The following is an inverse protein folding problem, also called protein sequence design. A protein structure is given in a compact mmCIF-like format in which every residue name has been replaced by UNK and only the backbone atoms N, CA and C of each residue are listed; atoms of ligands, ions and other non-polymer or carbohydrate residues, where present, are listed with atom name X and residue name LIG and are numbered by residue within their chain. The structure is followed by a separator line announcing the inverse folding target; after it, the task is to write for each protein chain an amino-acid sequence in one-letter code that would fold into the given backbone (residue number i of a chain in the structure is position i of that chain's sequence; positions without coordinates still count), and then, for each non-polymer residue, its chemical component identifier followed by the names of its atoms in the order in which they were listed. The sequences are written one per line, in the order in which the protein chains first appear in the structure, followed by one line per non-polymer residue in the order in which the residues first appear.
data_IF_489142856902
#
_entry.id   IF_489142856902
#
_cell.length_a   1.000
_cell.length_b   1.000
_cell.length_c   1.000
_cell.angle_alpha   90.00
_cell.angle_beta   90.00
_cell.angle_gamma   90.00
#
_symmetry.space_group_name_H-M   'P 1'
#
loop_
_entity.id
_entity.type
_entity.pdbx_description
1 polymer ?
#
# COMPACT_ATOMS: atom_id res chain seq x y z
N UNK A 1 -4.63 12.57 -24.28
CA UNK A 1 -5.70 12.13 -23.47
C UNK A 1 -3.95 10.40 -23.36
N UNK A 2 -4.31 10.37 -22.14
CA UNK A 2 -3.54 8.91 -21.73
C UNK A 2 -2.61 9.17 -20.67
N UNK A 3 -3.95 9.01 -19.37
CA UNK A 3 -3.88 9.21 -17.88
C UNK A 3 -3.85 7.89 -17.59
N UNK A 4 -5.25 7.54 -18.11
CA UNK A 4 -6.15 6.39 -17.51
C UNK A 4 -5.98 4.46 -17.66
N UNK A 5 -5.04 4.52 -18.32
CA UNK A 5 -4.62 2.83 -18.61
C UNK A 5 -3.70 2.75 -18.12
N UNK A 6 -2.92 3.37 -17.21
CA UNK A 6 -1.17 2.54 -16.48
C UNK A 6 -2.15 2.19 -15.36
N UNK A 7 -2.77 2.38 -14.78
CA UNK A 7 -3.73 2.21 -13.51
C UNK A 7 -4.13 0.43 -13.37
N UNK A 8 -4.81 0.47 -14.71
CA UNK A 8 -5.17 -1.09 -14.62
C UNK A 8 -4.82 -2.02 -15.15
N UNK A 9 -2.98 -1.68 -15.55
CA UNK A 9 -2.12 -2.82 -15.70
C UNK A 9 -1.38 -3.53 -14.09
N UNK A 10 -1.35 -2.56 -13.27
CA UNK A 10 -0.77 -2.63 -12.15
C UNK A 10 -1.20 -3.71 -11.25
N UNK A 11 -2.43 -4.35 -11.33
CA UNK A 11 -3.17 -4.81 -10.44
C UNK A 11 -3.60 -6.05 -10.38
N UNK A 12 -3.76 -6.97 -11.23
CA UNK A 12 -3.73 -7.78 -12.35
C UNK A 12 -4.32 -8.98 -11.18
N UNK A 13 -3.33 -9.15 -10.37
CA UNK A 13 -3.86 -10.21 -9.12
C UNK A 13 -5.19 -10.19 -8.07
N UNK A 14 -5.34 -9.10 -8.36
CA UNK A 14 -6.97 -9.19 -8.19
C UNK A 14 -7.83 -10.08 -8.48
N UNK A 15 -7.83 -9.96 -9.65
CA UNK A 15 -8.75 -10.59 -10.96
C UNK A 15 -8.41 -12.31 -10.59
N UNK A 16 -7.65 -12.30 -10.11
CA UNK A 16 -7.11 -13.82 -9.44
C UNK A 16 -7.89 -14.10 -8.14
N UNK A 17 -8.29 -12.99 -7.25
CA UNK A 17 -8.74 -13.60 -5.91
C UNK A 17 -9.71 -13.77 -5.93
N UNK A 18 -11.02 -14.94 -5.58
CA UNK A 18 -11.92 -15.69 -5.69
C UNK A 18 -12.97 -15.30 -4.75
N UNK A 19 -13.91 -14.09 -4.78
CA UNK A 19 -15.04 -13.82 -3.44
C UNK A 19 -15.62 -15.37 -2.87
N UNK A 20 -15.46 -15.33 -1.48
CA UNK A 20 -16.66 -16.57 -0.95
C UNK A 20 -18.06 -16.81 -1.50
N UNK A 21 -18.75 -17.83 -1.96
CA UNK A 21 -20.17 -17.64 -2.54
C UNK A 21 -20.58 -17.13 -1.47
N UNK A 22 -20.65 -16.87 -0.33
CA UNK A 22 -21.92 -16.50 0.62
C UNK A 22 -21.78 -14.46 0.43
N UNK A 23 -20.58 -13.83 0.29
CA UNK A 23 -20.44 -12.07 -0.26
C UNK A 23 -20.41 -12.18 -1.60
N UNK A 24 -20.64 -12.90 -2.88
CA UNK A 24 -20.85 -12.48 -3.82
C UNK A 24 -22.11 -11.49 -4.02
N UNK A 25 -23.34 -11.88 -3.52
CA UNK A 25 -24.60 -11.19 -3.60
C UNK A 25 -24.11 -9.43 -3.00
N UNK A 26 -23.29 -9.44 -1.87
CA UNK A 26 -22.60 -7.95 -1.12
C UNK A 26 -21.91 -7.47 -2.64
N UNK A 27 -21.13 -7.87 -3.63
CA UNK A 27 -21.14 -7.25 -4.34
C UNK A 27 -21.61 -7.04 -5.83
N UNK A 28 -22.82 -7.00 -5.67
CA UNK A 28 -23.98 -6.65 -6.87
C UNK A 28 -23.99 -5.37 -6.91
N UNK A 29 -23.74 -5.00 -8.29
CA UNK A 29 -23.76 -3.76 -8.86
C UNK A 29 -24.87 -3.73 -10.41
N UNK A 30 -25.76 -2.53 -10.44
CA UNK A 30 -26.20 -2.12 -11.19
C UNK A 30 -25.81 -1.61 -12.35
N UNK A 31 -26.11 -1.81 -13.99
CA UNK A 31 -25.92 -1.12 -14.91
C UNK A 31 -27.24 -0.45 -15.43
N UNK A 32 -27.35 0.12 -16.18
CA UNK A 32 -28.38 0.21 -17.52
C UNK A 32 -28.72 -1.16 -18.02
N UNK A 33 -28.34 -1.83 -18.23
CA UNK A 33 -28.75 -3.00 -18.92
C UNK A 33 -28.83 -4.12 -18.02
N UNK A 34 -28.29 -4.51 -16.58
CA UNK A 34 -28.97 -5.26 -15.89
C UNK A 34 -28.17 -4.95 -14.60
N UNK A 35 -28.62 -6.10 -13.36
CA UNK A 35 -27.46 -6.15 -12.47
C UNK A 35 -26.59 -7.21 -12.66
N UNK A 36 -25.65 -7.38 -12.39
CA UNK A 36 -24.13 -8.10 -11.94
C UNK A 36 -23.77 -7.96 -10.68
N UNK A 37 -22.79 -9.26 -10.49
CA UNK A 37 -22.36 -9.58 -9.42
C UNK A 37 -20.82 -10.16 -9.41
N UNK A 38 -19.82 -9.12 -8.72
CA UNK A 38 -18.04 -9.79 -8.83
C UNK A 38 -18.08 -11.04 -7.62
N UNK A 39 -17.78 -12.30 -9.12
CA UNK A 39 -17.01 -13.61 -8.68
C UNK A 39 -15.99 -13.59 -8.34
N UNK A 40 -15.18 -12.59 -8.76
CA UNK A 40 -13.49 -11.93 -8.28
C UNK A 40 -13.04 -10.72 -7.55
N UNK A 41 -12.34 -10.53 -6.27
CA UNK A 41 -12.23 -9.24 -6.03
C UNK A 41 -11.99 -8.47 -6.86
N UNK A 42 -12.89 -7.31 -6.52
CA UNK A 42 -12.63 -5.85 -7.70
C UNK A 42 -11.82 -4.64 -6.55
N UNK A 43 -11.21 -3.97 -7.89
CA UNK A 43 -10.21 -2.50 -6.83
C UNK A 43 -11.12 -1.97 -5.89
N UNK A 44 -12.18 -1.57 -5.67
CA UNK A 44 -13.57 -1.09 -4.82
C UNK A 44 -13.98 -1.75 -3.73
N UNK A 45 -13.25 -2.69 -3.37
CA UNK A 45 -13.74 -3.22 -2.37
C UNK A 45 -13.07 -2.91 -1.30
N UNK A 46 -13.01 -2.22 0.17
CA UNK A 46 -12.26 -1.90 1.66
C UNK A 46 -11.52 -2.62 1.91
N UNK A 47 -11.67 -4.17 1.57
CA UNK A 47 -10.83 -5.21 2.41
C UNK A 47 -10.00 -6.00 0.92
N UNK A 48 -9.55 -5.66 -0.02
CA UNK A 48 -8.97 -6.12 -0.98
C UNK A 48 -7.29 -6.02 -0.23
N UNK A 49 -6.58 -4.97 0.42
CA UNK A 49 -5.14 -4.77 0.87
C UNK A 49 -5.30 -5.23 1.64
N UNK A 50 -6.37 -5.64 2.86
CA UNK A 50 -6.31 -6.60 3.57
C UNK A 50 -6.44 -8.68 3.57
N UNK A 51 -7.29 -8.58 2.57
CA UNK A 51 -7.12 -9.90 2.31
C UNK A 51 -6.51 -10.19 1.42
N UNK A 52 -5.54 -9.15 0.59
CA UNK A 52 -3.98 -9.94 -0.26
C UNK A 52 -2.58 -9.97 0.96
N UNK A 53 -2.78 -9.21 2.21
CA UNK A 53 -1.69 -9.34 3.01
C UNK A 53 -2.06 -10.41 3.20
N UNK A 54 -3.09 -10.86 4.11
CA UNK A 54 -3.16 -12.31 4.57
C UNK A 54 -2.63 -13.41 3.64
N UNK A 55 -3.60 -13.34 2.35
CA UNK A 55 -3.05 -14.41 1.45
C UNK A 55 -1.48 -14.37 1.12
N UNK A 56 -1.23 -13.12 1.07
CA UNK A 56 0.68 -13.37 0.54
C UNK A 56 1.56 -13.69 1.94
N UNK A 57 1.24 -13.70 3.35
CA UNK A 57 1.29 -14.01 4.40
C UNK A 57 1.32 -16.07 4.87
N UNK A 58 0.19 -16.45 3.77
CA UNK A 58 -0.15 -17.64 4.20
C UNK A 58 0.32 -18.45 3.21
N UNK A 59 0.50 -17.84 1.78
CA UNK A 59 1.31 -18.69 0.67
C UNK A 59 2.89 -18.39 0.58
N UNK A 60 3.72 -17.31 1.19
CA UNK A 60 4.63 -17.06 1.23
C UNK A 60 5.53 -17.42 2.88
N UNK A 61 4.72 -17.80 3.93
CA UNK A 61 5.09 -18.25 5.28
C UNK A 61 5.52 -19.63 4.78
N UNK A 62 5.13 -20.74 4.37
CA UNK A 62 5.66 -21.80 4.20
C UNK A 62 6.86 -22.03 3.03
N UNK A 63 6.66 -20.74 2.25
CA UNK A 63 8.24 -20.70 1.18
C UNK A 63 9.44 -19.85 1.74
N UNK A 64 9.16 -19.33 3.29
CA UNK A 64 10.30 -18.70 3.86
C UNK A 64 11.91 -19.28 3.26
N UNK A 65 11.49 -20.91 3.78
CA UNK A 65 12.55 -21.97 3.93
C UNK A 65 12.72 -22.61 3.04
N UNK A 66 11.71 -22.81 2.11
CA UNK A 66 11.45 -24.03 0.76
C UNK A 66 11.39 -23.41 -0.33
N UNK A 67 12.18 -23.92 -1.33
CA UNK A 67 11.48 -24.11 -2.48
C UNK A 67 10.30 -24.21 -3.66
N UNK A 68 9.80 -23.19 -3.43
CA UNK A 68 8.16 -23.41 -3.73
C UNK A 68 8.20 -22.70 -5.08
N UNK A 69 7.35 -23.05 -6.07
CA UNK A 69 7.40 -22.18 -7.18
C UNK A 69 6.20 -20.36 -7.35
N UNK A 70 7.17 -20.01 -6.95
CA UNK A 70 6.00 -18.37 -6.88
C UNK A 70 6.12 -17.61 -8.41
N UNK A 71 5.54 -17.24 -8.94
CA UNK A 71 5.69 -16.53 -10.20
C UNK A 71 5.59 -15.16 -10.12
N UNK A 72 6.44 -14.45 -10.24
CA UNK A 72 6.86 -12.80 -10.41
C UNK A 72 7.03 -12.23 -11.61
N UNK A 73 6.16 -11.09 -11.71
CA UNK A 73 6.77 -10.00 -13.09
C UNK A 73 8.10 -9.84 -12.55
N UNK A 74 8.95 -10.61 -13.89
CA UNK A 74 10.45 -10.00 -13.86
C UNK A 74 10.61 -8.52 -14.21
N UNK A 75 9.63 -7.89 -14.99
CA UNK A 75 9.65 -6.33 -15.32
C UNK A 75 9.42 -5.55 -14.58
N UNK A 76 8.84 -6.15 -13.05
CA UNK A 76 8.89 -5.45 -11.50
C UNK A 76 9.82 -5.66 -10.69
N UNK A 77 10.92 -6.61 -10.56
CA UNK A 77 11.89 -7.10 -9.83
C UNK A 77 12.91 -6.21 -9.77
N UNK A 78 12.92 -5.63 -8.81
CA UNK A 78 14.66 -4.65 -8.78
C UNK A 78 15.46 -5.59 -7.94
N UNK A 79 16.36 -6.31 -8.37
CA UNK A 79 17.31 -7.83 -8.50
C UNK A 79 18.89 -7.10 -8.13
N UNK A 80 19.69 -7.58 -7.27
CA UNK A 80 20.84 -7.21 -6.82
C UNK A 80 20.98 -5.84 -7.01
N UNK A 81 20.40 -5.27 -6.67
CA UNK A 81 20.41 -3.24 -5.92
C UNK A 81 21.40 -3.11 -4.85
N UNK A 82 22.63 -2.19 -4.97
CA UNK A 82 22.60 -1.99 -3.26
C UNK A 82 21.99 -0.86 -2.45
N UNK A 83 21.17 -0.68 -3.35
CA UNK A 83 19.86 0.50 -2.42
C UNK A 83 18.92 0.21 -3.14
N UNK A 84 17.07 0.01 -2.32
CA UNK A 84 16.69 -0.50 -3.06
C UNK A 84 15.17 0.53 -2.55
N UNK A 85 13.79 1.04 -3.43
CA UNK A 85 13.08 2.07 -2.28
C UNK A 85 11.99 0.99 -2.01
N UNK A 86 11.17 0.99 -1.13
CA UNK A 86 10.29 -0.42 -0.41
C UNK A 86 9.83 0.20 0.42
N UNK A 87 8.19 0.84 0.26
CA UNK A 87 7.13 1.60 1.40
C UNK A 87 7.23 2.61 1.84
N UNK A 88 8.44 3.36 0.85
CA UNK A 88 8.28 5.27 1.05
C UNK A 88 9.89 5.06 2.03
N UNK A 89 10.61 4.19 1.95
CA UNK A 89 12.41 3.73 2.67
C UNK A 89 12.69 3.73 1.36
N UNK A 90 14.18 3.64 1.86
CA UNK A 90 14.95 3.43 1.05
C UNK A 90 15.96 2.45 1.69
N UNK A 91 15.78 0.54 0.86
CA UNK A 91 16.98 -0.34 1.94
C UNK A 91 18.29 -0.18 1.74
N UNK A 92 18.86 -0.26 2.43
CA UNK A 92 20.43 -0.54 2.55
C UNK A 92 21.14 -1.45 2.90
N UNK A 93 22.26 -2.00 2.71
CA UNK A 93 22.74 -2.56 3.45
C UNK A 93 23.59 -2.23 4.93
N UNK A 94 23.30 -1.29 5.52
CA UNK A 94 23.59 -1.00 6.61
C UNK A 94 22.48 -0.28 7.03
N UNK A 95 21.16 -0.10 6.69
CA UNK A 95 20.14 -0.11 7.55
C UNK A 95 18.71 0.26 6.35
N UNK A 96 17.96 1.24 7.23
CA UNK A 96 17.04 1.94 6.21
C UNK A 96 17.28 3.32 6.29
N UNK A 97 16.75 3.96 5.29
CA UNK A 97 16.49 5.47 5.78
C UNK A 97 15.15 6.11 5.15
N UNK A 98 14.48 7.44 5.08
CA UNK A 98 13.43 7.93 4.53
C UNK A 98 14.11 7.96 3.01
N UNK A 99 13.01 7.74 2.24
CA UNK A 99 12.94 8.53 0.64
C UNK A 99 13.13 10.13 0.90
N UNK A 100 14.05 11.07 0.23
CA UNK A 100 14.39 11.94 0.01
C UNK A 100 13.30 12.48 -0.77
N UNK A 101 12.19 11.71 -1.38
CA UNK A 101 10.91 12.96 -2.53
C UNK A 101 10.41 12.92 -1.31
N UNK A 102 9.83 12.12 0.09
CA UNK A 102 9.04 12.23 1.10
C UNK A 102 9.32 13.54 2.30
N UNK A 103 10.89 13.45 2.03
CA UNK A 103 11.67 14.63 2.95
C UNK A 103 11.23 16.05 2.26
N UNK A 104 11.47 16.17 1.07
CA UNK A 104 11.00 16.94 0.00
C UNK A 104 9.30 17.68 0.23
N UNK A 105 8.39 16.82 0.57
CA UNK A 105 7.39 16.70 0.57
C UNK A 105 6.81 17.75 1.56
N UNK A 106 7.65 17.27 2.99
CA UNK A 106 7.08 17.80 4.16
C UNK A 106 8.04 19.06 4.46
N UNK A 107 8.94 19.19 3.84
CA UNK A 107 10.38 20.51 3.88
C UNK A 107 8.85 21.78 3.37
N UNK A 108 8.66 21.37 2.52
CA UNK A 108 7.62 22.26 1.31
C UNK A 108 5.79 22.24 2.04
N UNK A 109 5.53 21.80 3.07
CA UNK A 109 4.45 21.77 3.50
C UNK A 109 3.82 22.96 4.14
N UNK A 110 2.65 23.51 3.62
CA UNK A 110 2.21 24.42 3.55
C UNK A 110 1.80 24.41 5.40
N UNK A 111 2.07 25.30 6.21
CA UNK A 111 1.79 25.49 7.65
C UNK A 111 0.24 25.32 7.70
N UNK A 112 0.01 23.78 8.09
CA UNK A 112 -2.10 23.06 8.57
C UNK A 112 -2.24 24.64 9.13
N UNK A 113 -3.87 25.02 8.75
CA UNK A 113 -4.88 25.94 9.56
C UNK A 113 -5.59 24.90 9.67
N UNK A 114 -5.92 23.79 9.13
CA UNK A 114 -7.38 23.21 9.94
C UNK A 114 -6.24 21.82 10.51
N UNK A 115 -7.20 21.36 11.70
CA UNK A 115 -7.33 20.00 12.37
C UNK A 115 -7.29 18.98 11.43
N UNK A 116 -7.84 18.49 10.39
CA UNK A 116 -7.91 17.16 9.32
C UNK A 116 -6.31 17.30 8.42
N UNK A 117 -5.50 18.96 8.06
CA UNK A 117 -4.57 18.81 7.76
C UNK A 117 -3.23 18.18 8.74
N UNK A 118 -3.35 18.74 9.89
CA UNK A 118 -2.87 18.71 11.27
C UNK A 118 -2.42 16.86 11.46
N UNK A 119 -3.79 16.25 11.55
CA UNK A 119 -4.12 15.12 11.34
C UNK A 119 -3.24 14.07 10.65
N UNK A 120 -3.48 14.31 9.26
CA UNK A 120 -2.67 14.51 7.91
C UNK A 120 -0.82 14.25 8.73
N UNK A 121 -0.74 15.21 8.61
CA UNK A 121 0.92 15.76 9.16
C UNK A 121 1.12 14.81 9.81
N UNK A 122 0.56 14.41 11.06
CA UNK A 122 0.90 13.55 12.14
C UNK A 122 0.84 12.25 11.89
N UNK A 123 -0.25 11.75 11.37
CA UNK A 123 0.19 10.24 10.77
C UNK A 123 1.18 9.92 9.68
N UNK A 124 1.82 10.75 8.97
CA UNK A 124 2.78 11.00 8.28
C UNK A 124 4.47 11.36 9.10
N UNK A 125 4.09 12.24 9.86
CA UNK A 125 5.26 11.67 10.62
C UNK A 125 5.28 10.74 11.97
N UNK A 126 4.69 10.25 12.29
CA UNK A 126 4.39 9.06 13.12
C UNK A 126 4.86 7.84 12.28
N UNK A 127 4.15 7.93 11.10
CA UNK A 127 5.28 6.68 10.10
C UNK A 127 6.54 6.76 10.19
N UNK A 128 7.51 7.92 10.37
CA UNK A 128 8.76 8.22 10.38
C UNK A 128 9.74 8.41 11.44
N UNK A 129 8.32 8.36 13.11
CA UNK A 129 8.88 8.47 14.28
C UNK A 129 10.47 7.63 14.78
N UNK A 130 10.45 6.28 13.95
CA UNK A 130 11.93 5.65 13.82
C UNK A 130 13.17 6.64 13.60
N UNK A 131 13.03 7.76 13.10
CA UNK A 131 14.25 8.48 12.79
C UNK A 131 14.24 10.02 12.92
N UNK A 132 12.98 10.37 13.90
CA UNK A 132 13.15 11.69 14.88
C UNK A 132 12.99 10.97 15.93
N UNK A 133 14.41 11.75 16.58
CA UNK A 133 14.24 11.68 18.21
C UNK A 133 13.54 12.47 18.64
N UNK A 134 13.44 12.36 19.94
CA UNK A 134 12.25 12.62 20.80
C UNK A 134 11.51 13.10 20.03
N UNK A 135 11.10 12.33 19.29
CA UNK A 135 9.58 12.59 18.73
C UNK A 135 8.41 13.01 19.61
N UNK A 136 7.95 12.27 20.34
CA UNK A 136 7.03 12.16 21.35
C UNK A 136 6.77 13.48 22.08
N UNK A 137 7.76 14.37 22.45
CA UNK A 137 8.07 15.20 23.13
C UNK A 137 7.65 16.67 22.23
N UNK A 138 7.76 16.59 20.53
CA UNK A 138 7.67 17.40 19.75
C UNK A 138 6.33 17.21 19.26
N UNK A 139 5.50 16.19 18.84
CA UNK A 139 4.20 15.93 18.44
C UNK A 139 2.71 15.89 19.98
N UNK A 140 3.54 16.23 20.92
CA UNK A 140 2.57 16.63 22.27
C UNK A 140 1.75 17.57 22.04
N UNK A 141 2.31 18.94 21.87
CA UNK A 141 1.21 19.74 21.38
C UNK A 141 0.71 20.00 20.11
N UNK A 142 1.12 18.95 19.51
CA UNK A 142 -0.20 19.00 18.17
C UNK A 142 -0.80 17.55 18.65
N UNK A 143 -1.05 17.10 19.32
CA UNK A 143 -2.04 16.02 19.54
C UNK A 143 -2.82 16.15 20.49
N UNK A 144 -3.22 17.37 20.58
CA UNK A 144 -4.27 17.68 21.63
C UNK A 144 -5.04 18.63 20.97
#
# INVERSE_FOLDING_TARGET
MGCTNAIHEEERWIDELRIKKENVPKTAFRTRYGHYEFLVMSFELTNVLVAFMVIMNQVLKPCLDKEHRLYTKFFKCELWLDSVTFLGHIVLKEGMKVDLKKIKVVEKWLRPTLVIEIWSFLCLAEYYRKFVKDFSKIATPMAI
#
